data_IF_058456868580
#
_entry.id   IF_058456868580
#
_cell.length_a   1.000
_cell.length_b   1.000
_cell.length_c   1.000
_cell.angle_alpha   90.00
_cell.angle_beta   90.00
_cell.angle_gamma   90.00
#
_symmetry.space_group_name_H-M   'P 1'
#
loop_
_entity.id
_entity.type
_entity.pdbx_description
1 polymer ?
#
# COMPACT_ATOMS: atom_id res chain seq x y z
N UNK A 1 -14.81 -22.07 10.82
CA UNK A 1 -14.67 -23.12 10.01
C UNK A 1 -14.56 -24.35 11.11
N UNK A 2 -13.49 -24.53 12.03
CA UNK A 2 -13.49 -25.65 12.62
C UNK A 2 -14.43 -25.59 13.94
N UNK A 3 -14.51 -24.32 14.31
CA UNK A 3 -15.41 -24.62 15.56
C UNK A 3 -16.75 -24.99 15.69
N UNK A 4 -17.58 -25.15 14.07
CA UNK A 4 -18.41 -25.05 13.51
C UNK A 4 -18.90 -27.12 13.56
N UNK A 5 -17.32 -27.33 13.25
CA UNK A 5 -17.32 -28.70 12.67
C UNK A 5 -17.20 -29.32 13.77
N UNK A 6 -17.24 -28.90 14.94
CA UNK A 6 -17.08 -29.43 16.57
C UNK A 6 -18.09 -29.14 17.09
N UNK A 7 -19.39 -28.47 16.75
CA UNK A 7 -20.78 -28.10 17.59
C UNK A 7 -20.00 -26.90 18.15
N UNK A 8 -19.27 -26.26 18.41
CA UNK A 8 -18.65 -25.24 19.35
C UNK A 8 -18.60 -23.71 18.73
N UNK A 9 -19.36 -22.94 19.74
CA UNK A 9 -19.51 -21.56 20.00
C UNK A 9 -18.04 -20.78 20.22
N UNK A 10 -17.81 -19.43 19.37
CA UNK A 10 -17.19 -18.25 20.32
C UNK A 10 -17.90 -17.51 21.57
N UNK A 11 -17.20 -17.58 22.80
CA UNK A 11 -18.00 -16.12 23.50
C UNK A 11 -17.24 -15.52 24.05
N UNK A 12 -17.61 -14.60 25.01
CA UNK A 12 -16.37 -13.56 25.49
C UNK A 12 -15.56 -13.02 24.25
N UNK A 13 -14.38 -11.82 25.23
CA UNK A 13 -13.92 -11.32 24.38
C UNK A 13 -12.58 -12.35 23.67
N UNK A 14 -12.14 -11.90 22.49
CA UNK A 14 -10.28 -12.11 21.99
C UNK A 14 -9.88 -12.02 23.41
N UNK A 15 -8.15 -13.13 23.25
CA UNK A 15 -8.31 -12.89 23.88
C UNK A 15 -6.42 -12.44 23.26
N UNK A 16 -6.15 -12.68 21.94
CA UNK A 16 -5.14 -12.17 21.34
C UNK A 16 -5.68 -12.35 19.98
N UNK A 17 -5.05 -11.16 19.21
CA UNK A 17 -5.69 -11.26 17.45
C UNK A 17 -4.07 -11.89 16.98
N UNK A 18 -4.24 -13.05 16.16
CA UNK A 18 -2.73 -13.45 15.92
C UNK A 18 -2.61 -12.76 13.94
N UNK A 19 -1.64 -12.46 13.67
CA UNK A 19 -1.36 -11.87 13.05
C UNK A 19 0.07 -12.21 12.54
N UNK A 20 1.07 -12.31 11.17
CA UNK A 20 2.22 -12.66 10.49
C UNK A 20 3.06 -11.59 11.01
N UNK A 21 4.15 -11.41 12.29
CA UNK A 21 5.01 -10.45 12.35
C UNK A 21 6.05 -10.62 12.10
N UNK A 22 7.20 -9.51 11.79
CA UNK A 22 8.38 -9.55 11.84
C UNK A 22 9.09 -9.67 13.11
N UNK A 23 9.67 -10.06 14.06
CA UNK A 23 10.54 -10.00 15.44
C UNK A 23 11.85 -10.01 14.99
N UNK A 24 12.74 -9.13 15.97
CA UNK A 24 13.59 -8.87 16.27
C UNK A 24 14.41 -9.66 17.98
N UNK A 25 15.20 -10.29 18.11
CA UNK A 25 15.72 -10.12 19.16
C UNK A 25 16.31 -9.23 19.96
N UNK A 26 15.41 -8.74 21.39
CA UNK A 26 16.39 -8.00 22.40
C UNK A 26 17.66 -8.02 22.42
N UNK A 27 18.20 -6.60 22.52
CA UNK A 27 19.82 -6.61 22.79
C UNK A 27 20.37 -6.05 21.85
N UNK A 28 21.76 -5.23 22.15
CA UNK A 28 22.48 -4.53 21.68
C UNK A 28 23.88 -5.65 21.00
N UNK A 29 24.30 -5.55 19.79
CA UNK A 29 25.26 -6.63 19.38
C UNK A 29 26.15 -5.39 19.02
N UNK A 30 27.35 -5.47 18.43
CA UNK A 30 28.29 -4.52 17.48
C UNK A 30 27.93 -3.68 16.56
N UNK A 31 28.08 -2.79 16.38
CA UNK A 31 27.94 -1.81 15.04
C UNK A 31 27.53 -2.31 14.06
N UNK A 32 28.41 -3.21 13.50
CA UNK A 32 28.24 -3.74 11.95
C UNK A 32 27.29 -4.22 11.95
N UNK A 33 26.59 -5.35 13.12
CA UNK A 33 25.30 -5.80 13.31
C UNK A 33 24.40 -5.50 13.20
N UNK A 34 24.49 -3.81 13.67
CA UNK A 34 22.62 -3.10 13.72
C UNK A 34 22.51 -2.49 12.49
N UNK A 35 23.28 -2.31 11.33
CA UNK A 35 23.57 -1.60 10.07
C UNK A 35 22.56 -2.82 9.28
N UNK A 36 23.38 -4.38 9.41
CA UNK A 36 22.76 -4.95 8.29
C UNK A 36 21.54 -5.63 9.03
N UNK A 37 20.73 -5.45 10.37
CA UNK A 37 19.10 -5.68 10.61
C UNK A 37 18.62 -4.37 10.47
N UNK A 38 18.79 -3.42 10.63
CA UNK A 38 17.67 -1.89 9.89
C UNK A 38 17.97 -2.36 8.19
N UNK A 39 19.27 -2.98 7.61
CA UNK A 39 18.94 -3.02 6.15
C UNK A 39 17.80 -4.28 5.86
N UNK A 40 17.07 -5.10 6.49
CA UNK A 40 16.58 -6.20 6.74
C UNK A 40 15.27 -5.60 6.69
N UNK A 41 15.08 -5.24 7.93
CA UNK A 41 13.80 -4.41 8.21
C UNK A 41 13.28 -3.52 7.60
N UNK A 42 14.56 -2.69 6.77
CA UNK A 42 13.47 -1.79 5.61
C UNK A 42 13.47 -2.34 4.23
N UNK A 43 13.46 -3.08 4.05
CA UNK A 43 13.20 -3.98 2.32
C UNK A 43 12.47 -4.93 2.87
N UNK A 44 11.88 -5.22 4.08
CA UNK A 44 10.88 -5.91 4.15
C UNK A 44 10.12 -5.25 4.24
N UNK A 45 9.93 -3.87 5.30
CA UNK A 45 9.07 -2.86 5.69
C UNK A 45 8.68 -1.97 4.33
N UNK A 46 9.21 -1.81 2.90
CA UNK A 46 9.46 -1.23 1.35
C UNK A 46 8.05 -2.79 0.96
N UNK A 47 8.46 -3.98 1.01
CA UNK A 47 7.42 -4.74 0.99
C UNK A 47 6.20 -4.89 1.26
N UNK A 48 6.06 -4.57 2.71
CA UNK A 48 4.91 -4.86 3.47
C UNK A 48 3.97 -3.24 3.42
N UNK A 49 4.65 -1.94 2.78
CA UNK A 49 3.98 -0.55 2.37
C UNK A 49 3.88 -1.10 1.13
N UNK A 50 4.41 -1.50 -0.06
CA UNK A 50 4.39 -1.55 -1.62
C UNK A 50 2.94 -2.24 -1.96
N UNK A 51 2.63 -3.38 -0.99
CA UNK A 51 1.54 -4.46 -1.52
C UNK A 51 0.04 -3.70 -1.29
N UNK A 52 0.36 -2.75 -0.83
CA UNK A 52 -0.97 -2.16 -0.24
C UNK A 52 -1.68 -1.03 -1.05
N UNK A 53 -0.66 -0.70 -2.24
CA UNK A 53 -1.05 0.07 -3.52
C UNK A 53 -0.93 -0.55 -4.70
N UNK A 54 -1.49 -0.21 -5.38
CA UNK A 54 -1.62 -0.44 -6.78
C UNK A 54 -0.93 1.12 -7.54
N UNK A 55 -0.56 0.81 -8.86
CA UNK A 55 -0.07 1.96 -9.89
C UNK A 55 -1.08 1.90 -10.94
N UNK A 56 -1.49 3.41 -10.57
CA UNK A 56 -2.67 3.78 -11.71
C UNK A 56 -2.16 4.91 -12.83
N UNK A 57 -2.38 4.52 -14.20
CA UNK A 57 -2.07 4.73 -15.68
C UNK A 57 -2.92 4.80 -15.96
N UNK A 58 -3.22 6.60 -16.55
CA UNK A 58 -4.80 6.66 -16.79
C UNK A 58 -4.36 7.89 -18.03
N UNK A 59 -5.10 8.31 -19.39
CA UNK A 59 -4.94 9.20 -20.44
C UNK A 59 -6.00 10.15 -19.55
N UNK A 60 -5.80 11.26 -19.34
CA UNK A 60 -6.74 12.00 -19.03
C UNK A 60 -6.66 13.75 -20.45
N UNK A 61 -8.00 14.27 -20.21
CA UNK A 61 -8.39 15.71 -21.18
C UNK A 61 -7.54 16.62 -19.98
N UNK A 62 -7.10 17.68 -20.62
CA UNK A 62 -6.59 18.60 -20.13
C UNK A 62 -7.67 19.27 -19.09
N UNK A 63 -8.72 19.27 -19.70
CA UNK A 63 -10.00 20.17 -19.08
C UNK A 63 -10.44 19.74 -17.89
N UNK A 64 -9.81 18.02 -17.77
CA UNK A 64 -10.58 17.32 -16.41
C UNK A 64 -9.22 17.52 -15.59
N UNK A 65 -8.11 17.69 -15.93
CA UNK A 65 -6.49 17.47 -15.07
C UNK A 65 -6.92 17.91 -13.69
N UNK A 66 -7.91 19.13 -13.23
CA UNK A 66 -7.64 19.81 -11.82
C UNK A 66 -8.49 18.67 -11.15
N UNK A 67 -9.78 18.12 -11.90
CA UNK A 67 -10.27 17.22 -10.71
C UNK A 67 -9.72 16.09 -10.98
N UNK A 68 -9.10 15.43 -11.91
CA UNK A 68 -8.22 14.08 -11.30
C UNK A 68 -7.33 14.30 -10.49
N UNK A 69 -6.35 15.19 -10.67
CA UNK A 69 -5.26 15.22 -9.17
C UNK A 69 -5.81 15.56 -8.51
N UNK A 70 -7.06 15.74 -7.78
CA UNK A 70 -7.43 15.72 -6.94
C UNK A 70 -8.09 13.85 -6.34
N UNK A 71 -8.50 13.65 -7.39
CA UNK A 71 -8.79 11.72 -7.06
C UNK A 71 -7.64 11.05 -7.31
N UNK A 72 -6.91 11.63 -7.84
CA UNK A 72 -5.42 10.92 -7.21
C UNK A 72 -4.11 11.37 -7.23
N UNK A 73 -4.55 11.73 -6.25
CA UNK A 73 -3.14 12.69 -5.54
C UNK A 73 -1.77 11.68 -5.52
N UNK A 74 -1.65 10.83 -5.37
CA UNK A 74 -0.39 9.89 -5.39
C UNK A 74 -0.03 9.98 -3.70
N UNK A 75 1.21 9.19 -3.46
CA UNK A 75 1.78 9.22 -2.35
C UNK A 75 2.76 10.76 -2.07
N UNK A 76 3.35 11.37 -2.62
CA UNK A 76 3.29 12.70 -3.00
C UNK A 76 2.77 13.44 -3.94
N UNK A 77 2.54 13.46 -5.34
CA UNK A 77 2.08 14.12 -6.08
C UNK A 77 2.24 13.31 -7.84
N UNK A 78 0.99 13.36 -7.89
CA UNK A 78 0.81 12.38 -9.86
C UNK A 78 1.71 12.90 -10.61
N UNK A 79 2.35 12.15 -11.37
CA UNK A 79 3.04 11.90 -12.75
C UNK A 79 2.61 12.80 -13.58
N UNK A 80 2.87 13.53 -14.20
CA UNK A 80 1.71 13.90 -15.44
C UNK A 80 2.97 14.05 -16.46
N UNK A 81 2.49 13.52 -17.79
CA UNK A 81 3.09 13.22 -18.76
C UNK A 81 2.80 14.22 -20.15
N UNK A 82 3.20 15.09 -21.78
CA UNK A 82 2.49 15.22 -22.30
C UNK A 82 2.12 14.26 -23.63
N UNK A 83 0.95 14.11 -23.76
CA UNK A 83 0.79 12.58 -24.80
C UNK A 83 0.91 13.42 -26.53
N UNK A 84 1.25 12.66 -27.45
CA UNK A 84 1.08 13.07 -28.71
C UNK A 84 0.02 14.44 -29.07
N UNK A 85 -1.62 14.09 -28.98
CA UNK A 85 -2.48 15.06 -29.02
C UNK A 85 -2.46 16.13 -27.84
N UNK A 86 -2.30 17.50 -28.08
CA UNK A 86 -1.89 18.66 -26.72
C UNK A 86 -3.00 18.37 -26.05
N UNK A 87 -4.23 17.89 -26.27
CA UNK A 87 -4.96 18.31 -25.35
C UNK A 87 -5.15 17.02 -24.07
N UNK A 88 -4.42 15.94 -24.32
CA UNK A 88 -4.49 15.30 -23.02
C UNK A 88 -3.21 15.08 -22.71
N UNK A 89 -3.16 14.25 -21.15
CA UNK A 89 -1.62 13.97 -20.57
C UNK A 89 -2.16 12.32 -20.07
N UNK A 90 -1.24 11.86 -19.67
CA UNK A 90 -0.93 10.99 -19.46
C UNK A 90 -0.73 10.90 -17.62
N UNK A 91 -1.60 10.30 -16.46
CA UNK A 91 -1.50 10.64 -15.10
C UNK A 91 -0.95 9.04 -14.61
N UNK A 92 0.04 9.23 -13.83
CA UNK A 92 0.90 7.76 -13.38
C UNK A 92 0.06 8.49 -11.54
N UNK A 93 -0.57 7.51 -10.79
CA UNK A 93 -0.26 7.65 -9.25
C UNK A 93 -0.62 5.99 -9.01
N UNK A 94 -0.05 6.58 -7.46
CA UNK A 94 0.00 5.12 -6.67
C UNK A 94 -1.71 5.40 -5.88
N UNK A 95 -2.54 4.30 -5.63
CA UNK A 95 -3.63 4.26 -5.01
C UNK A 95 -3.73 3.21 -4.28
N UNK A 96 -5.12 3.27 -3.14
CA UNK A 96 -4.45 2.23 -2.04
C UNK A 96 -5.70 1.25 -2.88
N UNK A 97 -5.18 -0.17 -2.04
CA UNK A 97 -5.56 -1.27 -2.91
C UNK A 97 -6.89 -1.73 -3.53
N UNK A 98 -7.54 -1.42 -1.71
CA UNK A 98 -8.78 -1.15 -1.63
C UNK A 98 -9.67 -0.55 -2.25
N UNK A 99 -9.15 1.43 -2.59
CA UNK A 99 -10.48 2.01 -2.98
C UNK A 99 -9.90 1.91 -4.52
N UNK A 100 -8.82 1.14 -5.29
CA UNK A 100 -8.71 1.10 -6.90
C UNK A 100 -10.11 1.31 -7.53
N UNK A 101 -11.31 0.58 -7.12
CA UNK A 101 -12.38 0.32 -7.99
C UNK A 101 -13.47 1.92 -7.67
N UNK A 102 -13.16 2.22 -6.82
CA UNK A 102 -14.52 3.60 -6.62
C UNK A 102 -13.51 5.00 -6.89
N UNK A 103 -12.05 5.13 -6.77
CA UNK A 103 -11.68 5.69 -7.45
C UNK A 103 -11.67 5.66 -9.11
N UNK A 104 -11.65 4.49 -9.92
CA UNK A 104 -12.20 4.61 -11.88
C UNK A 104 -13.18 4.54 -11.58
N UNK A 105 -14.35 4.63 -11.24
CA UNK A 105 -15.88 5.11 -11.51
C UNK A 105 -15.97 6.38 -11.15
#
# INVERSE_FOLDING_TARGET
RTLSQHDLVAFGEPLCDSEAVLIERAGTDGQDQTEARDQLVARVQGVVCGQQYLMLDYDCPRSALKKATAITPGLESPTLAPLADPDWVAIRALVPRRDVNGIMD
#
